data_IF_669569179538
#
_entry.id   IF_669569179538
#
_cell.length_a   1.000
_cell.length_b   1.000
_cell.length_c   1.000
_cell.angle_alpha   90.00
_cell.angle_beta   90.00
_cell.angle_gamma   90.00
#
_symmetry.space_group_name_H-M   'P 1'
#
loop_
_entity.id
_entity.type
_entity.pdbx_description
1 polymer ?
#
# COMPACT_ATOMS: atom_id res chain seq x y z
N UNK A 1 -1.35 -44.53 -56.65
CA UNK A 1 -0.21 -44.91 -56.66
C UNK A 1 0.63 -43.83 -55.52
N UNK A 2 1.34 -43.69 -54.59
CA UNK A 2 1.60 -44.30 -54.00
C UNK A 2 1.59 -43.80 -52.15
N UNK A 3 0.92 -44.52 -51.31
CA UNK A 3 1.00 -44.29 -50.15
C UNK A 3 2.88 -44.59 -49.46
N UNK A 4 3.97 -43.21 -48.88
CA UNK A 4 4.59 -43.68 -47.63
C UNK A 4 4.57 -42.77 -46.96
N UNK A 5 4.77 -43.49 -45.21
CA UNK A 5 4.32 -43.39 -43.94
C UNK A 5 5.46 -42.03 -43.34
N UNK A 6 5.27 -41.45 -42.31
CA UNK A 6 5.96 -41.16 -41.08
C UNK A 6 6.81 -40.17 -41.08
N UNK A 7 7.26 -39.69 -39.37
CA UNK A 7 8.23 -39.17 -39.28
C UNK A 7 8.06 -38.05 -38.42
N UNK A 8 6.86 -37.55 -37.95
CA UNK A 8 7.25 -36.27 -37.01
C UNK A 8 8.28 -36.28 -35.75
N UNK A 9 9.22 -35.31 -35.60
CA UNK A 9 10.03 -35.36 -34.63
C UNK A 9 9.78 -35.20 -32.86
N UNK A 10 9.98 -36.02 -32.41
CA UNK A 10 9.25 -35.80 -31.03
C UNK A 10 10.26 -35.06 -30.16
N UNK A 11 10.35 -33.46 -29.70
CA UNK A 11 10.97 -32.68 -28.90
C UNK A 11 10.70 -33.24 -27.71
N UNK A 12 11.18 -33.94 -27.12
CA UNK A 12 11.46 -34.03 -25.34
C UNK A 12 12.00 -32.62 -24.93
N UNK A 13 10.63 -32.27 -24.24
CA UNK A 13 10.96 -30.98 -23.33
C UNK A 13 11.56 -31.83 -22.30
N UNK A 14 12.91 -31.47 -21.78
CA UNK A 14 13.00 -31.78 -20.37
C UNK A 14 12.56 -31.46 -19.61
N UNK A 15 12.06 -31.91 -17.95
CA UNK A 15 11.31 -31.46 -17.15
C UNK A 15 12.60 -30.30 -16.31
N UNK A 16 11.97 -29.31 -16.11
CA UNK A 16 12.76 -28.48 -14.90
C UNK A 16 12.84 -28.87 -13.42
N UNK A 17 13.77 -29.52 -13.66
CA UNK A 17 13.58 -30.03 -12.06
C UNK A 17 14.18 -28.84 -11.24
N UNK A 18 13.06 -28.45 -10.14
CA UNK A 18 12.95 -27.33 -9.35
C UNK A 18 14.13 -27.74 -8.21
N UNK A 19 15.24 -26.43 -8.23
CA UNK A 19 16.04 -26.49 -7.53
C UNK A 19 15.71 -27.14 -5.69
N UNK A 20 14.72 -26.27 -5.31
CA UNK A 20 14.44 -26.79 -4.26
C UNK A 20 14.12 -28.52 -3.65
N UNK A 21 13.57 -29.53 -4.69
CA UNK A 21 13.69 -30.80 -4.33
C UNK A 21 15.03 -31.60 -4.19
N UNK A 22 16.19 -30.52 -4.67
CA UNK A 22 16.99 -31.70 -4.42
C UNK A 22 17.98 -31.11 -2.41
N UNK A 23 17.35 -30.27 -2.20
CA UNK A 23 17.32 -30.24 -0.32
C UNK A 23 17.17 -30.79 0.38
N UNK A 24 16.07 -31.49 -0.08
CA UNK A 24 15.01 -32.61 1.26
C UNK A 24 15.87 -33.86 1.04
N UNK A 25 17.26 -34.23 -0.11
CA UNK A 25 17.25 -35.96 -0.21
C UNK A 25 18.68 -36.17 0.68
N UNK A 26 19.12 -35.02 1.27
CA UNK A 26 20.86 -34.85 1.93
C UNK A 26 20.32 -35.41 3.08
N UNK A 27 19.25 -35.69 3.92
CA UNK A 27 18.69 -36.24 5.37
C UNK A 27 18.77 -37.57 4.99
N UNK A 28 19.54 -38.73 5.03
CA UNK A 28 19.43 -40.06 5.73
C UNK A 28 19.77 -39.87 7.08
N UNK A 29 18.43 -40.94 7.84
CA UNK A 29 18.39 -41.27 9.18
C UNK A 29 19.68 -42.39 9.36
N UNK A 30 20.48 -41.75 10.09
CA UNK A 30 21.67 -42.23 10.64
C UNK A 30 21.27 -42.78 12.50
N UNK A 31 21.43 -44.33 12.37
CA UNK A 31 21.19 -45.13 13.17
C UNK A 31 21.66 -44.67 14.51
N UNK A 32 21.72 -44.95 15.90
CA UNK A 32 22.08 -44.36 16.79
C UNK A 32 23.63 -45.49 17.55
N UNK A 33 24.47 -44.97 17.91
CA UNK A 33 25.32 -45.61 18.75
C UNK A 33 26.68 -44.57 19.22
N UNK A 34 26.83 -44.55 20.41
CA UNK A 34 28.00 -44.21 21.12
C UNK A 34 28.04 -42.99 21.66
N UNK A 35 28.18 -43.05 22.92
CA UNK A 35 28.73 -41.92 24.27
C UNK A 35 27.77 -40.94 23.97
N UNK A 36 27.53 -40.19 25.30
CA UNK A 36 26.73 -39.20 26.15
C UNK A 36 27.77 -38.21 26.20
N UNK A 37 27.48 -37.38 26.35
CA UNK A 37 28.05 -35.75 26.67
C UNK A 37 27.65 -34.70 25.34
N UNK A 38 26.22 -34.13 25.64
CA UNK A 38 26.10 -32.91 24.60
C UNK A 38 27.02 -31.31 24.95
N UNK A 39 27.23 -30.68 24.22
CA UNK A 39 28.10 -29.92 23.91
C UNK A 39 27.88 -29.10 25.55
N UNK A 40 28.88 -28.72 26.18
CA UNK A 40 29.39 -28.13 27.58
C UNK A 40 28.74 -26.72 27.18
N UNK A 41 28.00 -26.44 28.03
CA UNK A 41 27.43 -24.80 27.73
C UNK A 41 29.00 -23.96 28.27
N UNK A 42 29.13 -23.06 27.76
CA UNK A 42 30.76 -21.93 28.06
C UNK A 42 30.11 -21.42 29.38
N UNK A 43 30.64 -21.34 30.68
CA UNK A 43 30.66 -20.57 32.10
C UNK A 43 30.70 -18.97 31.73
N UNK A 44 29.92 -18.80 31.14
CA UNK A 44 29.64 -17.59 31.12
C UNK A 44 28.22 -16.87 30.88
N UNK A 45 27.26 -17.51 31.28
CA UNK A 45 25.64 -17.37 31.47
C UNK A 45 25.36 -17.43 32.67
N UNK A 46 25.35 -15.76 33.36
CA UNK A 46 24.99 -14.89 34.24
C UNK A 46 23.66 -15.49 34.71
N UNK A 47 23.89 -16.49 35.77
CA UNK A 47 22.59 -17.13 36.43
C UNK A 47 21.85 -15.73 36.63
N UNK A 48 19.97 -15.53 35.84
CA UNK A 48 19.44 -15.09 36.56
C UNK A 48 18.60 -15.68 37.59
N UNK A 49 18.72 -15.79 38.47
CA UNK A 49 17.87 -16.66 39.64
C UNK A 49 16.25 -16.51 38.97
N UNK A 50 15.89 -17.72 38.73
CA UNK A 50 14.29 -17.81 38.28
C UNK A 50 13.57 -18.39 38.94
N UNK A 51 13.23 -17.04 40.04
CA UNK A 51 12.40 -17.13 41.44
C UNK A 51 11.22 -17.70 40.45
N UNK A 52 10.82 -19.22 40.20
CA UNK A 52 9.70 -19.52 40.31
C UNK A 52 8.75 -19.31 41.16
N UNK A 53 7.44 -18.29 40.62
CA UNK A 53 6.33 -17.96 41.15
C UNK A 53 5.30 -19.44 41.84
N UNK A 54 5.36 -19.18 43.01
CA UNK A 54 4.10 -20.35 42.96
C UNK A 54 2.73 -20.70 42.42
N UNK A 55 2.88 -21.71 42.09
CA UNK A 55 1.68 -22.13 40.70
C UNK A 55 0.12 -21.05 41.41
N UNK A 56 0.06 -20.35 41.04
CA UNK A 56 -1.53 -19.56 41.14
C UNK A 56 -2.28 -20.61 40.65
N UNK A 57 -3.45 -20.82 41.27
CA UNK A 57 -4.96 -21.66 41.38
C UNK A 57 -4.86 -21.56 39.75
N UNK A 58 -5.22 -23.36 39.67
CA UNK A 58 -6.16 -24.21 38.87
C UNK A 58 -6.51 -23.13 37.77
N UNK A 59 -5.73 -22.73 36.74
CA UNK A 59 -6.37 -22.15 35.41
C UNK A 59 -7.30 -23.21 34.35
N UNK A 60 -8.83 -22.99 34.57
CA UNK A 60 -9.33 -24.03 34.14
C UNK A 60 -8.70 -24.15 32.13
N UNK A 61 -8.50 -25.16 32.13
CA UNK A 61 -8.07 -25.29 30.24
C UNK A 61 -9.21 -25.60 30.15
N UNK A 62 -10.06 -24.06 29.24
CA UNK A 62 -10.90 -23.95 28.70
C UNK A 62 -10.91 -22.96 27.78
N UNK A 63 -9.96 -22.51 27.01
CA UNK A 63 -9.74 -21.35 25.84
C UNK A 63 -9.32 -22.20 24.85
N UNK A 64 -10.47 -22.74 24.36
CA UNK A 64 -10.49 -23.43 23.01
C UNK A 64 -10.85 -22.10 22.28
N UNK A 65 -10.24 -22.20 21.08
CA UNK A 65 -10.49 -20.71 19.87
C UNK A 65 -12.33 -20.29 19.89
N UNK A 66 -12.58 -19.02 20.23
CA UNK A 66 -13.42 -18.79 20.08
C UNK A 66 -14.11 -18.73 18.65
N UNK A 67 -14.56 -19.32 17.98
CA UNK A 67 -15.17 -18.98 16.92
C UNK A 67 -16.25 -17.91 16.81
N UNK A 68 -15.97 -17.23 17.09
CA UNK A 68 -17.57 -15.93 16.50
C UNK A 68 -17.84 -16.36 15.47
N UNK A 69 -19.25 -17.20 15.51
CA UNK A 69 -19.78 -17.23 13.76
C UNK A 69 -20.37 -15.64 13.39
N UNK A 70 -20.17 -15.36 12.22
CA UNK A 70 -20.35 -13.78 11.82
C UNK A 70 -21.92 -13.81 11.64
N UNK A 71 -22.16 -13.17 11.92
CA UNK A 71 -23.90 -12.28 11.91
C UNK A 71 -24.48 -12.78 10.56
N UNK A 72 -25.72 -13.18 9.93
CA UNK A 72 -25.97 -13.44 9.02
C UNK A 72 -26.88 -12.48 8.48
N UNK A 73 -26.07 -10.94 8.49
CA UNK A 73 -26.81 -9.88 8.64
C UNK A 73 -26.20 -9.39 7.32
N UNK A 74 -27.20 -8.38 6.11
CA UNK A 74 -26.30 -7.86 5.11
C UNK A 74 -25.29 -6.55 5.66
N UNK A 75 -24.11 -6.64 4.93
CA UNK A 75 -23.31 -5.12 4.86
C UNK A 75 -24.37 -3.92 4.78
N UNK A 76 -25.28 -3.67 3.91
CA UNK A 76 -25.97 -2.39 3.99
C UNK A 76 -26.41 -2.19 5.22
N UNK A 77 -27.18 -3.22 6.17
CA UNK A 77 -27.56 -2.85 7.23
C UNK A 77 -26.74 -2.22 8.19
N UNK A 78 -25.26 -2.66 7.99
CA UNK A 78 -23.72 -2.05 8.87
C UNK A 78 -24.04 -0.62 8.57
N UNK A 79 -24.11 -0.47 7.14
CA UNK A 79 -24.01 1.16 6.89
C UNK A 79 -25.01 2.36 7.70
N UNK A 80 -26.11 1.63 7.92
CA UNK A 80 -27.55 2.25 8.12
C UNK A 80 -27.07 2.84 9.96
N UNK A 81 -26.57 1.61 10.38
CA UNK A 81 -26.59 1.43 11.68
C UNK A 81 -24.86 2.63 12.49
N UNK A 82 -24.19 2.93 11.79
CA UNK A 82 -23.14 3.77 11.68
C UNK A 82 -23.12 4.84 10.35
N UNK A 83 -24.23 6.03 10.50
CA UNK A 83 -24.03 6.45 9.46
C UNK A 83 -22.82 7.70 9.68
N UNK A 84 -22.19 8.44 8.87
CA UNK A 84 -20.86 9.14 9.15
C UNK A 84 -19.57 8.51 9.30
N UNK A 85 -19.82 7.19 9.00
CA UNK A 85 -18.68 6.68 9.44
C UNK A 85 -18.15 6.17 7.80
N UNK A 86 -16.60 6.35 7.53
CA UNK A 86 -16.14 6.08 5.85
C UNK A 86 -15.97 4.76 5.53
N UNK A 87 -17.72 4.06 5.73
CA UNK A 87 -17.82 2.77 5.25
C UNK A 87 -18.82 2.51 3.79
N UNK A 88 -17.51 1.89 3.42
CA UNK A 88 -18.40 1.22 1.60
C UNK A 88 -18.50 -0.44 1.67
N UNK A 89 -19.28 -0.61 0.58
CA UNK A 89 -19.77 -1.68 0.06
C UNK A 89 -18.55 -2.08 -0.73
N UNK A 90 -17.89 -2.95 -0.89
CA UNK A 90 -16.69 -3.20 -1.85
C UNK A 90 -16.81 -5.19 -1.82
N UNK A 91 -17.20 -5.71 -3.14
CA UNK A 91 -17.11 -7.11 -3.01
C UNK A 91 -18.32 -8.06 -2.58
N UNK A 92 -19.20 -7.00 -1.78
CA UNK A 92 -19.73 -7.98 -0.82
C UNK A 92 -20.07 -7.89 0.48
N UNK A 93 -18.45 -7.52 0.73
CA UNK A 93 -18.02 -7.20 1.97
C UNK A 93 -17.91 -5.66 2.01
N UNK A 94 -18.10 -5.39 4.02
CA UNK A 94 -17.82 -4.21 4.62
C UNK A 94 -16.51 -3.49 4.42
N UNK A 95 -16.07 -2.35 3.92
CA UNK A 95 -14.75 -1.83 3.79
C UNK A 95 -14.77 -0.50 4.53
N UNK A 96 -13.50 -0.20 5.01
CA UNK A 96 -13.44 1.16 5.23
C UNK A 96 -12.37 1.50 4.20
N UNK A 97 -12.99 2.98 3.70
CA UNK A 97 -12.19 3.84 2.96
C UNK A 97 -10.98 4.52 3.31
N UNK A 98 -11.67 5.41 4.28
CA UNK A 98 -10.40 5.91 5.41
C UNK A 98 -9.09 5.15 5.90
N UNK A 99 -9.90 3.48 6.54
CA UNK A 99 -8.24 2.90 7.15
C UNK A 99 -8.38 1.77 5.92
N UNK A 100 -8.55 1.46 4.49
CA UNK A 100 -8.23 0.61 3.61
C UNK A 100 -8.08 -0.91 3.79
N UNK A 101 -8.97 -1.37 5.54
CA UNK A 101 -9.27 -2.19 6.00
C UNK A 101 -10.70 -2.97 5.49
N UNK A 102 -10.82 -4.37 5.45
CA UNK A 102 -11.96 -4.48 5.10
C UNK A 102 -12.53 -5.67 6.71
N UNK A 103 -14.09 -5.14 6.85
CA UNK A 103 -14.27 -5.38 8.35
C UNK A 103 -15.30 -6.16 8.60
N UNK A 104 -15.51 -7.39 9.88
CA UNK A 104 -16.17 -8.27 9.91
C UNK A 104 -17.63 -7.92 10.35
N UNK A 105 -18.38 -8.36 10.03
CA UNK A 105 -19.95 -7.97 10.05
C UNK A 105 -20.31 -7.94 11.56
N UNK A 106 -19.59 -8.08 12.70
CA UNK A 106 -20.04 -7.98 13.70
C UNK A 106 -20.06 -6.43 14.35
N UNK A 107 -20.95 -6.36 15.35
CA UNK A 107 -21.56 -5.17 15.61
C UNK A 107 -20.30 -4.17 16.65
N UNK A 108 -19.59 -5.09 17.03
CA UNK A 108 -18.59 -4.57 18.12
C UNK A 108 -17.41 -4.28 17.22
N UNK A 109 -16.70 -5.01 16.17
CA UNK A 109 -15.63 -5.09 15.66
C UNK A 109 -15.90 -3.40 14.92
N UNK A 110 -17.00 -3.68 14.19
CA UNK A 110 -17.21 -2.09 13.60
C UNK A 110 -17.03 -1.04 14.80
N UNK A 111 -17.71 -1.56 15.59
CA UNK A 111 -17.81 -0.26 16.97
C UNK A 111 -16.21 0.12 17.36
N UNK A 112 -15.43 -1.01 17.73
CA UNK A 112 -13.97 -0.95 18.15
C UNK A 112 -13.09 -0.20 17.22
N UNK A 113 -13.68 -0.32 16.10
CA UNK A 113 -12.73 0.36 14.66
C UNK A 113 -12.80 1.38 14.64
N UNK A 114 -13.93 1.78 14.75
CA UNK A 114 -14.77 3.13 14.45
C UNK A 114 -14.10 4.19 15.53
N UNK A 115 -14.34 3.44 16.67
CA UNK A 115 -13.39 4.55 18.42
C UNK A 115 -12.48 4.66 18.60
N UNK A 116 -11.57 3.69 17.36
CA UNK A 116 -9.79 3.50 17.53
C UNK A 116 -9.12 4.87 17.10
N UNK A 117 -7.89 5.18 17.52
CA UNK A 117 -7.57 6.68 17.74
C UNK A 117 -6.74 6.62 15.93
N UNK A 118 -6.63 5.02 15.85
CA UNK A 118 -6.03 4.86 14.75
C UNK A 118 -7.23 5.06 13.34
N UNK A 119 -8.39 5.01 13.26
CA UNK A 119 -9.58 5.59 12.69
C UNK A 119 -9.60 6.62 12.36
N UNK A 120 -9.75 7.57 14.10
CA UNK A 120 -9.91 9.39 13.71
C UNK A 120 -8.94 9.75 13.32
N UNK A 121 -7.71 9.37 13.10
CA UNK A 121 -6.31 10.06 12.73
C UNK A 121 -6.13 9.68 11.28
N UNK A 122 -6.63 8.43 10.50
CA UNK A 122 -6.76 8.09 9.12
C UNK A 122 -8.47 9.11 8.12
N UNK A 123 -9.39 9.03 9.44
CA UNK A 123 -10.39 9.64 8.87
C UNK A 123 -9.80 11.04 8.78
N UNK A 124 -9.05 11.98 9.72
CA UNK A 124 -8.81 13.19 9.48
C UNK A 124 -8.11 13.26 8.07
N UNK A 125 -6.82 12.76 8.36
CA UNK A 125 -6.42 12.75 6.63
C UNK A 125 -6.99 12.50 5.61
N UNK A 126 -8.07 11.51 5.54
CA UNK A 126 -8.89 11.31 4.36
C UNK A 126 -10.04 12.28 3.77
N UNK A 127 -10.22 13.65 5.15
CA UNK A 127 -11.19 14.41 4.87
C UNK A 127 -9.87 15.84 4.42
N UNK A 128 -8.84 15.77 4.92
CA UNK A 128 -8.45 16.45 4.57
C UNK A 128 -7.44 16.12 2.88
N UNK A 129 -7.05 15.21 2.89
CA UNK A 129 -6.82 14.71 1.35
C UNK A 129 -7.99 15.15 -0.06
N UNK A 130 -9.23 14.92 0.67
CA UNK A 130 -10.35 15.25 -0.05
C UNK A 130 -10.43 16.72 -0.40
N UNK A 131 -10.47 17.51 0.37
CA UNK A 131 -10.26 18.95 0.59
C UNK A 131 -9.39 19.53 -0.32
N UNK A 132 -8.11 19.00 -0.45
CA UNK A 132 -6.82 19.13 -1.27
C UNK A 132 -7.17 18.78 -2.48
N UNK A 133 -7.66 17.69 -3.01
CA UNK A 133 -7.77 17.10 -4.17
C UNK A 133 -8.89 18.02 -4.65
N UNK A 134 -10.14 18.44 -4.03
CA UNK A 134 -11.63 19.26 -4.54
C UNK A 134 -10.53 20.69 -4.68
N UNK A 135 -9.63 21.18 -3.96
CA UNK A 135 -9.69 22.97 -4.21
C UNK A 135 -8.75 22.56 -5.07
N UNK A 136 -7.33 21.71 -5.09
CA UNK A 136 -6.28 21.41 -6.55
C UNK A 136 -7.27 21.36 -8.37
N UNK A 137 -8.76 20.63 -7.66
CA UNK A 137 -9.23 20.47 -9.23
C UNK A 137 -9.80 22.02 -9.90
N UNK A 138 -10.72 22.60 -8.40
CA UNK A 138 -10.93 24.03 -8.61
C UNK A 138 -9.98 24.59 -9.44
N UNK A 139 -8.56 24.81 -8.23
CA UNK A 139 -7.60 25.80 -9.24
C UNK A 139 -7.17 25.11 -11.19
N UNK A 140 -6.90 24.15 -11.02
CA UNK A 140 -7.10 23.34 -12.45
C UNK A 140 -8.37 24.08 -13.33
N UNK A 141 -9.32 24.18 -13.03
CA UNK A 141 -10.39 24.07 -13.77
C UNK A 141 -10.38 25.71 -13.85
N UNK A 142 -10.46 26.86 -13.22
CA UNK A 142 -10.10 27.62 -13.72
C UNK A 142 -8.75 28.57 -14.34
N UNK A 143 -7.96 27.61 -14.35
CA UNK A 143 -6.95 27.63 -15.14
C UNK A 143 -6.56 27.69 -16.36
N UNK A 144 -7.30 25.88 -16.69
CA UNK A 144 -7.76 25.57 -18.30
C UNK A 144 -8.99 25.75 -18.70
N UNK A 145 -9.89 26.93 -17.52
CA UNK A 145 -10.85 27.67 -18.86
C UNK A 145 -10.56 29.06 -19.27
N UNK A 146 -9.50 29.99 -18.63
CA UNK A 146 -8.43 30.58 -18.79
C UNK A 146 -7.90 30.75 -20.44
N UNK A 147 -6.84 29.27 -19.88
CA UNK A 147 -6.22 29.07 -21.41
C UNK A 147 -6.46 27.91 -21.93
N UNK A 148 -7.43 28.14 -23.04
CA UNK A 148 -8.36 27.06 -23.51
C UNK A 148 -7.67 27.10 -24.98
N UNK A 149 -6.55 27.68 -25.22
CA UNK A 149 -5.45 27.50 -26.50
C UNK A 149 -4.31 26.14 -26.25
N UNK A 150 -4.12 25.74 -24.99
CA UNK A 150 -3.78 24.36 -24.59
C UNK A 150 -4.24 23.14 -25.19
N UNK A 151 -3.08 22.59 -26.00
CA UNK A 151 -3.53 21.55 -25.95
C UNK A 151 -4.16 20.50 -25.13
N UNK A 152 -3.85 20.25 -23.79
CA UNK A 152 -4.72 19.36 -22.30
C UNK A 152 -6.45 20.11 -22.20
N UNK A 153 -6.35 21.62 -22.73
CA UNK A 153 -7.37 22.61 -21.95
C UNK A 153 -8.89 21.58 -21.84
N UNK A 154 -9.20 21.23 -23.43
CA UNK A 154 -10.29 20.12 -23.07
C UNK A 154 -10.72 18.93 -22.36
N UNK A 155 -9.90 18.97 -21.51
CA UNK A 155 -9.69 17.25 -20.73
C UNK A 155 -10.57 17.39 -19.15
N UNK A 156 -11.39 16.17 -19.15
CA UNK A 156 -12.02 16.25 -17.67
C UNK A 156 -11.50 16.80 -16.55
N UNK A 157 -12.04 17.30 -15.40
CA UNK A 157 -10.95 18.05 -14.33
C UNK A 157 -10.38 16.81 -13.59
N UNK A 158 -11.15 15.43 -13.28
CA UNK A 158 -10.96 14.35 -12.95
C UNK A 158 -8.95 13.82 -13.24
N UNK A 159 -9.19 13.89 -14.95
CA UNK A 159 -7.76 13.86 -15.82
C UNK A 159 -6.97 14.69 -15.21
N UNK A 160 -7.21 15.61 -15.20
CA UNK A 160 -6.43 16.81 -14.80
C UNK A 160 -5.91 16.48 -13.01
N UNK A 161 -6.77 16.55 -12.25
CA UNK A 161 -6.16 16.03 -10.67
C UNK A 161 -5.29 14.83 -10.72
N UNK A 162 -5.64 13.76 -11.96
CA UNK A 162 -4.67 12.52 -11.65
C UNK A 162 -3.71 12.57 -12.30
N UNK A 163 -3.33 13.60 -13.41
CA UNK A 163 -1.92 13.45 -13.95
C UNK A 163 -1.24 14.86 -13.28
N UNK A 164 -1.95 16.02 -12.67
CA UNK A 164 -0.95 16.86 -11.99
C UNK A 164 -0.99 15.80 -10.38
N UNK A 165 -1.23 15.10 -9.88
CA UNK A 165 -0.70 13.95 -8.75
C UNK A 165 0.00 12.91 -9.19
N UNK A 166 0.13 12.53 -10.05
CA UNK A 166 1.09 11.73 -10.61
C UNK A 166 2.34 12.59 -11.01
N UNK A 167 2.48 13.81 -11.79
CA UNK A 167 3.79 14.53 -11.81
C UNK A 167 3.76 14.87 -10.28
N UNK A 168 3.14 15.72 -9.18
CA UNK A 168 3.43 15.87 -8.05
C UNK A 168 4.27 14.80 -7.20
N UNK A 169 3.49 13.39 -7.81
CA UNK A 169 4.13 12.47 -6.44
C UNK A 169 5.52 12.30 -7.07
N UNK A 170 6.17 12.41 -8.28
CA UNK A 170 7.17 11.96 -8.82
C UNK A 170 8.29 13.26 -8.74
N UNK A 171 7.85 14.29 -8.50
CA UNK A 171 8.67 15.20 -8.22
C UNK A 171 9.34 15.34 -6.77
N UNK A 172 7.91 15.29 -5.70
CA UNK A 172 8.10 14.53 -4.55
C UNK A 172 9.17 13.88 -3.72
N UNK A 173 8.79 12.55 -5.06
CA UNK A 173 10.48 11.69 -4.87
C UNK A 173 11.52 11.93 -5.40
N UNK A 174 11.74 12.89 -6.05
CA UNK A 174 12.96 13.30 -6.80
C UNK A 174 13.31 12.31 -7.82
N UNK A 175 12.55 11.66 -8.74
CA UNK A 175 11.78 10.87 -9.98
C UNK A 175 11.99 11.94 -11.08
N UNK A 176 12.68 11.72 -12.10
CA UNK A 176 12.47 12.21 -13.41
C UNK A 176 11.49 12.08 -13.64
N UNK A 177 10.82 12.98 -14.52
CA UNK A 177 9.26 12.61 -14.97
C UNK A 177 9.30 11.83 -16.50
N UNK A 178 10.59 11.62 -16.59
CA UNK A 178 10.69 10.57 -18.25
C UNK A 178 10.58 9.05 -17.66
N UNK A 179 10.82 9.11 -16.54
CA UNK A 179 10.62 7.86 -16.07
C UNK A 179 9.44 7.37 -15.76
N UNK A 180 8.21 8.17 -15.37
CA UNK A 180 7.01 8.33 -15.47
C UNK A 180 6.51 6.74 -16.62
N UNK A 181 7.24 7.23 -17.94
CA UNK A 181 6.79 6.32 -18.97
C UNK A 181 6.83 5.19 -18.77
N UNK A 182 7.82 4.49 -18.12
CA UNK A 182 8.17 3.21 -17.76
C UNK A 182 6.88 3.02 -16.74
N UNK A 183 6.64 3.25 -15.60
CA UNK A 183 5.88 3.30 -15.13
C UNK A 183 4.14 3.27 -15.34
N UNK A 184 4.04 3.98 -16.72
CA UNK A 184 2.20 4.00 -17.30
C UNK A 184 1.40 2.72 -17.20
N UNK A 185 2.35 1.37 -17.38
CA UNK A 185 1.25 0.58 -17.49
C UNK A 185 0.81 -0.32 -15.95
N UNK A 186 1.49 0.82 -14.84
CA UNK A 186 0.90 0.29 -13.73
C UNK A 186 0.42 1.39 -13.03
N UNK A 187 0.59 2.31 -13.50
CA UNK A 187 -0.27 3.71 -13.52
C UNK A 187 -1.91 4.28 -14.01
N UNK A 188 -2.11 3.46 -15.12
CA UNK A 188 -2.51 3.40 -16.42
C UNK A 188 -4.01 2.22 -15.77
N UNK A 189 -3.73 1.42 -14.52
CA UNK A 189 -4.75 0.04 -14.15
C UNK A 189 -5.91 0.73 -13.56
N UNK A 190 -5.79 1.76 -13.19
CA UNK A 190 -7.58 2.99 -12.53
C UNK A 190 -8.08 3.27 -13.95
N UNK A 191 -7.54 2.87 -15.00
CA UNK A 191 -8.25 3.21 -16.35
C UNK A 191 -8.47 4.86 -16.78
N UNK A 192 -7.91 5.61 -15.92
CA UNK A 192 -6.89 7.13 -16.44
C UNK A 192 -5.95 7.03 -17.53
N UNK A 193 -6.37 7.28 -18.21
CA UNK A 193 -5.00 7.16 -19.20
C UNK A 193 -3.93 8.66 -19.14
N UNK A 194 -2.90 8.52 -18.42
CA UNK A 194 -1.76 9.08 -18.69
C UNK A 194 -0.98 9.76 -20.17
N UNK A 195 -0.41 10.84 -20.30
CA UNK A 195 0.52 11.52 -21.23
C UNK A 195 1.73 11.40 -21.38
N UNK A 196 2.57 11.68 -21.99
CA UNK A 196 3.55 11.31 -22.01
C UNK A 196 4.60 12.49 -21.27
N UNK A 197 5.79 12.09 -20.80
CA UNK A 197 6.40 13.32 -19.87
C UNK A 197 6.32 14.27 -20.34
N UNK A 198 6.46 14.95 -21.77
CA UNK A 198 6.44 16.25 -22.52
C UNK A 198 5.43 16.92 -21.68
N UNK A 199 3.98 16.06 -21.70
CA UNK A 199 2.86 16.93 -21.46
C UNK A 199 2.66 17.25 -19.88
N UNK A 200 3.34 15.98 -19.15
CA UNK A 200 2.96 15.76 -17.60
C UNK A 200 4.00 17.67 -17.26
N UNK A 201 5.05 17.81 -17.89
CA UNK A 201 5.84 18.98 -17.66
C UNK A 201 4.93 20.21 -17.42
N UNK A 202 3.98 20.07 -18.32
CA UNK A 202 3.19 21.43 -18.26
C UNK A 202 2.36 21.86 -16.88
N UNK A 203 2.04 20.46 -15.84
CA UNK A 203 1.73 20.37 -14.26
C UNK A 203 2.97 21.44 -13.54
N UNK A 204 4.02 21.03 -13.87
CA UNK A 204 4.94 21.56 -12.80
C UNK A 204 5.35 22.90 -12.29
N UNK A 205 5.05 24.02 -13.15
CA UNK A 205 4.65 25.40 -12.78
C UNK A 205 3.54 25.67 -11.95
N UNK A 206 2.35 24.77 -11.64
CA UNK A 206 1.05 24.83 -11.24
C UNK A 206 1.17 24.24 -9.55
N UNK A 207 2.20 23.02 -9.76
CA UNK A 207 2.79 22.72 -8.41
C UNK A 207 3.70 23.57 -8.14
N UNK A 208 4.54 24.48 -8.27
CA UNK A 208 5.34 24.94 -7.70
C UNK A 208 4.74 26.21 -7.43
N UNK A 209 3.56 26.87 -7.84
CA UNK A 209 3.02 28.19 -7.03
C UNK A 209 2.12 27.01 -6.10
N UNK A 210 1.58 26.18 -6.31
CA UNK A 210 0.43 25.82 -5.24
C UNK A 210 1.85 25.30 -3.55
N UNK A 211 3.27 24.60 -3.99
CA UNK A 211 3.75 24.72 -2.51
C UNK A 211 4.54 25.68 -2.39
N UNK A 212 4.66 26.83 -3.45
CA UNK A 212 4.83 27.97 -2.65
C UNK A 212 4.34 28.27 -1.61
N UNK A 213 2.79 28.27 -2.08
CA UNK A 213 1.93 29.60 -1.10
C UNK A 213 1.76 29.07 0.17
N UNK A 214 1.98 27.13 -0.12
CA UNK A 214 1.92 26.48 1.53
C UNK A 214 2.88 26.59 2.23
N UNK A 215 4.24 26.63 1.51
CA UNK A 215 5.30 26.92 2.49
C UNK A 215 5.04 28.66 2.81
N UNK A 216 4.88 29.23 2.26
CA UNK A 216 4.48 30.64 2.43
C UNK A 216 3.49 31.18 4.00
N UNK A 217 2.83 30.28 3.52
CA UNK A 217 0.98 30.18 5.05
C UNK A 217 2.36 29.16 6.50
N UNK A 218 3.13 28.18 5.46
CA UNK A 218 3.88 27.55 6.75
C UNK A 218 4.64 28.33 8.15
N UNK A 219 5.48 29.11 7.10
CA UNK A 219 6.50 30.06 7.56
C UNK A 219 6.11 31.05 8.09
N UNK A 220 4.60 31.37 8.22
CA UNK A 220 4.13 32.57 8.35
C UNK A 220 4.34 33.97 7.67
N UNK A 221 4.54 34.11 6.58
CA UNK A 221 4.95 34.45 5.90
C UNK A 221 6.83 35.35 5.98
N UNK A 222 7.17 34.37 6.45
CA UNK A 222 8.85 34.92 6.77
C UNK A 222 9.65 34.04 5.46
N UNK A 223 10.58 35.35 5.26
CA UNK A 223 11.02 35.33 4.12
C UNK A 223 12.16 34.42 4.23
N UNK A 224 12.57 32.84 4.04
CA UNK A 224 13.42 32.37 4.43
C UNK A 224 14.67 32.45 3.08
N UNK A 225 16.32 32.90 2.96
CA UNK A 225 17.06 32.92 1.92
C UNK A 225 17.93 31.52 2.07
N UNK A 226 18.02 30.78 1.28
CA UNK A 226 19.32 29.64 1.25
C UNK A 226 20.42 30.23 0.31
N UNK A 227 21.34 30.53 1.35
CA UNK A 227 23.28 31.00 0.61
C UNK A 227 23.50 29.31 0.68
N UNK A 228 23.46 29.31 -0.61
CA UNK A 228 24.05 28.00 -1.14
C UNK A 228 25.73 28.64 -1.84
N UNK A 229 26.74 28.02 -0.62
CA UNK A 229 27.94 28.70 -0.69
C UNK A 229 28.59 27.31 -1.99
N UNK A 230 28.98 28.06 -2.80
CA UNK A 230 29.61 27.20 -4.22
C UNK A 230 31.14 27.11 -3.79
N UNK A 231 31.57 25.97 -3.12
CA UNK A 231 32.90 25.97 -3.20
C UNK A 231 33.46 25.33 -4.56
N UNK A 232 34.33 26.58 -5.23
CA UNK A 232 35.07 26.09 -6.36
C UNK A 232 35.83 24.53 -5.95
N UNK A 233 35.58 23.59 -6.64
CA UNK A 233 36.34 22.45 -6.38
C UNK A 233 38.09 22.83 -7.77
#
# INVERSE_FOLDING_TARGET
MAEIASGRPKTSAQPLTNAFDQFKRKRGPHLASGNTEGPALAAHERDRTIRKKPPSGTKRAGGGIRITKEPKIQPSQRLKEFPNHCLRISGGKLFCSCCKEELSLLKQSVKTHVSSAKHSLAKDKYVQQRQDDAHITDVLTEYFTEHNDEATAGLEPEVHLYRYRVTESLLFAGVPISKGDYLRPLLERADIKLTGSEHLRQYVPKIESLEFEHLHHELQGQSVFFILEQKKI
#
